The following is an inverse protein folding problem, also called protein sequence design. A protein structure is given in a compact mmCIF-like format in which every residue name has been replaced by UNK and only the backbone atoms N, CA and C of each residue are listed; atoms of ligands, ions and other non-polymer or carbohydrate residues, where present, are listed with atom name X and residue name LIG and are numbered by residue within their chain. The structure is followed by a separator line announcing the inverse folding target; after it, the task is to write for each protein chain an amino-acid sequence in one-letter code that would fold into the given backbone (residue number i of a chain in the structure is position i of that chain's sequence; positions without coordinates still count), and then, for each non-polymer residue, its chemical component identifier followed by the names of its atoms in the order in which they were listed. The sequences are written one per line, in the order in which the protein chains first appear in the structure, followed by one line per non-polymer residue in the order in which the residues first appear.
data_IF_117720168573
#
_entry.id   IF_117720168573
#
_cell.length_a   1.000
_cell.length_b   1.000
_cell.length_c   1.000
_cell.angle_alpha   90.00
_cell.angle_beta   90.00
_cell.angle_gamma   90.00
#
_symmetry.space_group_name_H-M   'P 1'
#
loop_
_entity.id
_entity.type
_entity.pdbx_description
1 polymer ?
#
# COMPACT_ATOMS: atom_id res chain seq x y z
N UNK A 1 40.43 0.33 19.17
CA UNK A 1 39.67 0.27 18.44
C UNK A 1 40.01 2.19 17.39
N UNK A 2 40.17 1.69 16.24
CA UNK A 2 40.44 2.61 14.89
C UNK A 2 39.41 2.95 14.32
N UNK A 3 38.51 4.01 14.94
CA UNK A 3 37.37 4.92 14.01
C UNK A 3 38.12 5.24 13.18
N UNK A 4 38.48 4.47 12.11
CA UNK A 4 38.27 4.84 10.62
C UNK A 4 36.86 5.46 10.06
N UNK A 5 37.23 6.60 9.78
CA UNK A 5 36.96 8.34 9.54
C UNK A 5 35.20 7.07 8.82
N UNK A 6 34.27 7.77 9.61
CA UNK A 6 32.66 7.40 8.72
C UNK A 6 32.57 7.94 7.82
N UNK A 7 32.25 7.90 6.45
CA UNK A 7 32.41 8.55 5.08
C UNK A 7 30.81 8.42 4.92
N UNK A 8 29.94 9.80 4.79
CA UNK A 8 29.17 9.87 4.55
C UNK A 8 28.97 9.47 2.80
N UNK A 9 29.83 9.86 2.07
CA UNK A 9 29.87 9.17 0.95
C UNK A 9 30.06 7.79 0.46
N UNK A 10 30.67 6.87 0.97
CA UNK A 10 30.59 5.37 1.08
C UNK A 10 29.24 5.11 1.65
N UNK A 11 28.75 6.08 2.70
CA UNK A 11 27.15 5.22 3.19
C UNK A 11 25.90 5.54 2.02
N UNK A 12 26.13 6.20 0.70
CA UNK A 12 25.86 7.03 0.19
C UNK A 12 25.64 5.78 -0.79
N UNK A 13 27.09 5.77 -1.70
CA UNK A 13 27.43 4.49 -2.17
C UNK A 13 26.44 3.42 -2.17
N UNK A 14 26.78 3.15 -0.61
CA UNK A 14 25.89 1.78 0.18
C UNK A 14 24.27 1.87 -0.29
N UNK A 15 23.70 2.91 -0.24
CA UNK A 15 22.19 2.96 -0.08
C UNK A 15 21.95 2.82 -1.26
N UNK A 16 22.83 3.89 -2.74
CA UNK A 16 22.34 4.00 -4.24
C UNK A 16 22.46 2.53 -4.70
N UNK A 17 22.77 1.55 -3.80
CA UNK A 17 23.15 -0.25 -4.65
C UNK A 17 21.60 -0.55 -4.28
N UNK A 18 20.87 -0.02 -3.40
CA UNK A 18 19.32 -0.52 -2.94
C UNK A 18 18.42 0.35 -4.60
N UNK A 19 18.45 0.64 -5.14
CA UNK A 19 17.81 1.81 -6.30
C UNK A 19 16.80 0.18 -7.05
N UNK A 20 16.24 -0.08 -6.56
CA UNK A 20 15.26 -0.96 -6.94
C UNK A 20 13.97 -1.60 -5.65
N UNK A 21 13.22 -2.25 -6.34
CA UNK A 21 12.05 -2.52 -5.85
C UNK A 21 12.39 -3.69 -4.94
N UNK A 22 12.24 -3.56 -2.93
CA UNK A 22 12.69 -4.68 -2.25
C UNK A 22 11.18 -5.02 -1.19
N UNK A 23 10.20 -5.26 -1.83
CA UNK A 23 9.42 -5.78 -0.84
C UNK A 23 9.01 -7.02 -0.29
N UNK A 24 8.74 -7.44 1.06
CA UNK A 24 8.79 -8.50 1.62
C UNK A 24 8.11 -9.79 1.15
N UNK A 25 8.77 -10.79 0.77
CA UNK A 25 8.31 -11.62 0.35
C UNK A 25 8.74 -11.93 -1.47
N UNK A 26 9.61 -10.89 -1.84
CA UNK A 26 10.20 -10.70 -3.23
C UNK A 26 11.45 -11.17 -3.30
N UNK A 27 11.75 -11.29 -4.60
CA UNK A 27 13.49 -11.30 -5.34
C UNK A 27 14.55 -10.06 -4.40
N UNK A 28 13.46 -9.15 -4.40
CA UNK A 28 14.41 -7.69 -4.46
C UNK A 28 14.83 -7.79 -2.76
N UNK A 29 13.91 -8.55 -1.83
CA UNK A 29 14.29 -8.35 -0.28
C UNK A 29 15.39 -9.81 -0.47
N UNK A 30 15.36 -10.46 -0.41
CA UNK A 30 16.42 -11.64 -0.87
C UNK A 30 17.93 -11.04 -1.45
N UNK A 31 17.64 -10.35 -2.52
CA UNK A 31 18.96 -9.86 -2.92
C UNK A 31 19.68 -8.66 -2.01
N UNK A 32 18.55 -7.83 -1.36
CA UNK A 32 19.33 -6.94 -0.52
C UNK A 32 19.31 -7.45 0.70
N UNK A 33 18.99 -8.44 1.43
CA UNK A 33 19.25 -9.29 2.56
C UNK A 33 21.05 -9.60 2.38
N UNK A 34 21.26 -10.32 1.31
CA UNK A 34 22.50 -10.80 0.29
C UNK A 34 23.21 -9.54 0.43
N UNK A 35 23.00 -8.28 -0.10
CA UNK A 35 24.37 -7.58 -0.18
C UNK A 35 24.87 -6.44 0.93
N UNK A 36 23.59 -6.62 2.39
CA UNK A 36 23.92 -6.20 3.73
C UNK A 36 24.63 -7.33 4.23
N UNK A 37 24.34 -8.88 3.86
CA UNK A 37 25.37 -9.71 4.48
C UNK A 37 26.70 -9.64 3.79
N UNK A 38 26.62 -9.64 2.38
CA UNK A 38 28.40 -9.21 1.67
C UNK A 38 29.12 -8.28 2.34
N UNK A 39 28.44 -7.16 2.53
CA UNK A 39 29.02 -5.80 3.18
C UNK A 39 29.82 -6.21 4.83
N UNK A 40 28.65 -7.10 5.64
CA UNK A 40 29.35 -7.27 6.87
C UNK A 40 30.24 -7.93 6.90
N UNK A 41 29.98 -9.13 5.79
CA UNK A 41 31.57 -10.13 6.05
C UNK A 41 32.41 -9.29 5.48
N UNK A 42 32.57 -8.38 4.26
CA UNK A 42 33.70 -7.62 4.20
C UNK A 42 34.35 -6.54 5.28
N UNK A 43 33.57 -6.77 6.39
CA UNK A 43 34.22 -5.51 7.95
C UNK A 43 34.04 -6.60 8.49
N UNK A 44 34.52 -8.27 8.27
CA UNK A 44 34.48 -9.48 8.99
C UNK A 44 33.74 -9.20 10.77
N UNK A 45 32.54 -8.21 10.32
CA UNK A 45 31.30 -8.61 11.36
C UNK A 45 30.34 -10.00 11.00
N UNK A 46 30.65 -10.98 12.32
CA UNK A 46 30.00 -12.02 12.35
C UNK A 46 28.51 -11.68 12.51
N UNK A 47 28.04 -12.41 11.35
CA UNK A 47 26.40 -12.20 11.26
C UNK A 47 25.85 -13.56 10.40
N UNK A 48 24.07 -13.49 10.53
CA UNK A 48 23.61 -14.55 10.23
C UNK A 48 22.39 -13.92 9.82
N UNK A 49 22.08 -14.76 8.23
CA UNK A 49 20.36 -14.61 7.95
C UNK A 49 19.69 -15.68 8.95
N UNK A 50 18.66 -14.86 9.23
CA UNK A 50 17.61 -15.91 9.67
C UNK A 50 16.21 -15.81 8.94
N UNK A 51 15.45 -16.73 8.24
CA UNK A 51 14.21 -16.54 7.24
C UNK A 51 12.94 -17.12 8.51
N UNK A 52 11.76 -16.22 8.24
CA UNK A 52 10.73 -16.87 8.93
C UNK A 52 9.25 -16.07 7.58
N UNK A 53 8.42 -16.81 7.95
CA UNK A 53 7.31 -16.77 7.62
C UNK A 53 6.38 -15.42 7.91
N UNK A 54 5.69 -14.90 7.25
CA UNK A 54 5.00 -13.90 7.35
C UNK A 54 3.65 -13.92 6.16
N UNK A 55 2.33 -12.74 6.96
CA UNK A 55 1.41 -12.61 6.18
C UNK A 55 2.07 -11.39 4.69
N UNK A 56 1.93 -12.29 3.49
CA UNK A 56 1.94 -10.83 2.83
C UNK A 56 0.53 -11.08 1.98
N UNK A 57 0.81 -9.54 0.86
CA UNK A 57 -0.33 -9.75 -0.24
C UNK A 57 0.43 -9.04 -1.70
N UNK A 58 -0.69 -9.14 -2.37
CA UNK A 58 -0.30 -8.60 -3.94
C UNK A 58 -1.46 -8.01 -4.42
N UNK A 59 -1.22 -6.95 -5.20
CA UNK A 59 -2.24 -6.08 -5.62
C UNK A 59 -1.85 -6.35 -7.05
N UNK A 60 -2.78 -7.35 -7.61
CA UNK A 60 -2.49 -7.90 -8.99
C UNK A 60 -3.40 -6.73 -9.80
N UNK A 61 -4.53 -5.93 -9.59
CA UNK A 61 -5.14 -5.18 -10.21
C UNK A 61 -5.47 -4.29 -9.46
N UNK A 62 -5.70 -2.66 -9.80
CA UNK A 62 -5.96 -1.55 -9.36
C UNK A 62 -6.91 -0.53 -10.27
N UNK A 63 -8.33 -0.33 -10.15
CA UNK A 63 -9.15 0.39 -11.61
C UNK A 63 -9.93 1.20 -10.53
N UNK A 64 -10.03 2.39 -10.79
CA UNK A 64 -10.65 3.67 -10.44
C UNK A 64 -11.24 4.60 -12.03
N UNK A 65 -12.76 4.17 -11.95
CA UNK A 65 -13.27 4.83 -12.91
C UNK A 65 -14.41 5.77 -12.71
N UNK A 66 -14.87 6.65 -12.88
CA UNK A 66 -16.06 8.17 -12.79
C UNK A 66 -16.69 7.31 -14.39
N UNK A 67 -18.12 6.84 -13.67
CA UNK A 67 -18.76 6.47 -14.84
C UNK A 67 -19.74 7.08 -15.20
N UNK A 68 -20.57 8.16 -14.10
CA UNK A 68 -21.46 9.36 -14.48
C UNK A 68 -20.72 10.49 -13.61
N UNK A 69 -21.10 11.78 -14.25
CA UNK A 69 -21.96 12.38 -15.34
C UNK A 69 -20.58 12.52 -16.72
N UNK A 70 -19.65 11.75 -16.55
CA UNK A 70 -18.77 11.95 -17.43
C UNK A 70 -17.73 10.25 -17.46
N UNK A 71 -16.88 9.78 -18.69
CA UNK A 71 -16.37 8.24 -18.55
C UNK A 71 -15.08 8.74 -17.91
N UNK A 72 -14.09 8.81 -16.76
CA UNK A 72 -12.84 8.94 -17.01
C UNK A 72 -12.40 7.68 -15.93
N UNK A 73 -11.18 7.07 -16.62
CA UNK A 73 -10.13 6.18 -15.83
C UNK A 73 -9.08 6.91 -14.86
N UNK A 74 -9.00 6.62 -13.85
CA UNK A 74 -8.12 6.85 -13.09
C UNK A 74 -6.95 6.24 -12.87
N UNK A 75 -5.37 6.37 -12.58
CA UNK A 75 -4.17 5.85 -12.49
C UNK A 75 -4.38 5.31 -10.97
N UNK A 76 -4.74 4.06 -10.03
CA UNK A 76 -4.79 4.12 -9.19
C UNK A 76 -3.61 2.92 -8.45
N UNK A 77 -3.71 2.80 -7.61
CA UNK A 77 -2.49 1.54 -6.38
C UNK A 77 -3.69 1.33 -5.09
N UNK A 78 -3.58 -0.18 -5.34
CA UNK A 78 -4.50 -0.93 -4.14
C UNK A 78 -3.67 -0.19 -2.75
N UNK A 79 -4.48 -0.65 -1.69
CA UNK A 79 -4.52 -0.65 -0.32
C UNK A 79 -4.35 -2.28 -0.06
N UNK A 80 -3.36 -2.96 0.28
CA UNK A 80 -2.96 -4.11 1.20
C UNK A 80 -3.97 -4.51 2.12
N UNK A 81 -4.36 -5.64 1.85
CA UNK A 81 -5.50 -6.16 2.95
C UNK A 81 -6.58 -5.78 3.02
N UNK A 82 -6.99 -5.69 2.50
CA UNK A 82 -8.59 -5.22 1.91
C UNK A 82 -8.96 -6.27 1.31
N UNK A 83 -10.28 -5.88 0.92
CA UNK A 83 -11.43 -7.03 0.07
C UNK A 83 -11.58 -6.75 -1.49
N UNK A 84 -11.68 -7.48 -2.61
CA UNK A 84 -11.47 -7.40 -3.66
C UNK A 84 -13.15 -7.17 -4.25
N UNK A 85 -13.53 -6.59 -5.23
CA UNK A 85 -14.33 -6.24 -5.94
C UNK A 85 -15.19 -7.27 -6.76
N UNK A 86 -14.39 -8.31 -7.12
CA UNK A 86 -14.52 -9.33 -8.25
C UNK A 86 -14.38 -8.78 -9.49
N UNK A 87 -15.03 -9.39 -10.07
CA UNK A 87 -14.61 -9.13 -11.56
C UNK A 87 -15.31 -7.50 -11.77
N UNK A 88 -16.49 -7.80 -11.62
CA UNK A 88 -17.58 -6.20 -11.98
C UNK A 88 -16.90 -5.76 -11.69
N UNK A 89 -16.42 -5.23 -10.44
CA UNK A 89 -15.95 -4.29 -9.63
C UNK A 89 -17.05 -3.62 -8.70
N UNK A 90 -17.19 -2.82 -7.75
CA UNK A 90 -17.89 -1.88 -7.01
C UNK A 90 -18.40 -0.65 -7.81
N UNK A 91 -19.57 -0.21 -7.82
CA UNK A 91 -20.04 0.89 -8.44
C UNK A 91 -21.54 1.19 -7.28
N UNK A 92 -20.95 2.66 -6.76
CA UNK A 92 -21.70 3.39 -5.85
C UNK A 92 -21.44 4.70 -5.89
N UNK A 93 -22.37 5.84 -5.64
CA UNK A 93 -22.53 7.18 -5.91
C UNK A 93 -21.18 7.30 -4.80
N UNK A 94 -20.59 8.60 -5.38
CA UNK A 94 -18.70 9.32 -4.75
C UNK A 94 -19.29 10.58 -3.96
N UNK A 95 -18.62 10.22 -2.43
CA UNK A 95 -18.76 11.15 -1.90
C UNK A 95 -17.36 12.17 -1.30
N UNK A 96 -17.07 13.20 -1.24
CA UNK A 96 -15.65 13.86 -0.79
C UNK A 96 -16.32 13.96 0.40
N UNK A 97 -15.47 13.44 1.82
CA UNK A 97 -15.47 13.64 2.89
C UNK A 97 -13.82 14.26 3.60
N UNK A 98 -13.43 15.10 2.87
CA UNK A 98 -12.19 15.97 3.39
C UNK A 98 -11.10 14.91 3.94
N UNK A 99 -11.27 14.92 5.94
CA UNK A 99 -10.68 14.45 6.81
C UNK A 99 -11.32 13.08 7.17
N UNK A 100 -12.55 12.65 6.93
CA UNK A 100 -13.58 11.98 7.57
C UNK A 100 -13.63 12.15 8.94
N UNK A 101 -14.27 13.45 8.98
CA UNK A 101 -14.87 13.83 10.30
C UNK A 101 -16.72 13.25 10.48
N UNK A 102 -17.26 13.31 11.59
CA UNK A 102 -18.22 12.72 11.81
C UNK A 102 -19.21 13.57 11.31
N UNK A 103 -19.07 14.74 10.66
CA UNK A 103 -20.14 15.26 10.01
C UNK A 103 -20.23 15.29 8.09
N UNK A 104 -19.03 15.43 8.46
CA UNK A 104 -18.55 14.63 6.71
C UNK A 104 -18.92 13.69 6.20
N UNK A 105 -18.84 13.02 7.01
CA UNK A 105 -19.31 11.32 7.11
C UNK A 105 -21.01 11.01 7.46
N UNK A 106 -21.72 11.74 7.78
CA UNK A 106 -23.59 11.91 8.09
C UNK A 106 -24.06 11.60 6.53
N UNK A 107 -23.29 11.33 5.54
CA UNK A 107 -24.38 10.98 4.36
C UNK A 107 -23.42 9.96 3.52
N UNK A 108 -22.70 9.09 4.02
CA UNK A 108 -21.43 8.20 3.52
C UNK A 108 -22.09 6.96 3.61
N UNK A 109 -23.16 6.38 4.13
CA UNK A 109 -23.61 5.27 4.16
C UNK A 109 -23.89 5.32 2.46
N UNK A 110 -23.64 3.44 2.18
CA UNK A 110 -23.68 3.18 1.00
C UNK A 110 -22.62 3.65 -0.15
N UNK A 111 -21.82 4.39 0.09
CA UNK A 111 -20.93 5.34 -1.10
C UNK A 111 -19.40 4.53 -1.04
N UNK A 112 -18.82 5.17 -1.84
CA UNK A 112 -17.15 5.29 -2.25
C UNK A 112 -17.10 6.89 -1.21
N UNK A 113 -15.88 6.97 -0.61
CA UNK A 113 -16.15 8.48 0.09
C UNK A 113 -14.32 8.46 -0.64
N UNK A 114 -13.86 9.68 -0.57
CA UNK A 114 -12.67 9.94 -0.74
C UNK A 114 -12.32 10.94 0.16
N UNK A 115 -11.12 10.84 0.82
CA UNK A 115 -10.86 11.14 1.70
C UNK A 115 -9.09 11.63 1.17
N UNK A 116 -9.00 12.80 1.91
CA UNK A 116 -7.81 13.99 1.64
C UNK A 116 -6.26 13.09 2.52
N UNK A 117 -5.54 12.79 2.22
CA UNK A 117 -4.86 11.94 2.91
C UNK A 117 -4.68 10.87 3.33
N UNK A 118 -3.50 10.18 4.09
CA UNK A 118 -3.43 8.57 4.81
C UNK A 118 -4.83 8.76 5.69
N UNK A 119 -5.38 7.79 5.55
CA UNK A 119 -6.58 6.87 6.00
C UNK A 119 -5.60 5.77 7.15
N UNK A 120 -5.96 6.58 8.41
CA UNK A 120 -5.22 5.84 9.65
C UNK A 120 -6.18 4.86 10.25
N UNK A 121 -5.82 4.33 11.24
CA UNK A 121 -6.80 3.44 12.13
C UNK A 121 -7.92 3.78 12.20
N UNK A 122 -8.14 5.33 13.15
CA UNK A 122 -9.38 5.80 13.47
C UNK A 122 -9.92 6.36 12.24
N UNK A 123 -9.43 6.91 11.16
CA UNK A 123 -10.40 7.35 9.85
C UNK A 123 -10.96 6.14 9.60
N UNK A 124 -10.56 5.12 8.77
CA UNK A 124 -10.77 3.60 8.55
C UNK A 124 -12.18 3.25 9.74
N UNK A 125 -12.23 3.28 10.99
CA UNK A 125 -12.69 2.58 11.95
C UNK A 125 -14.31 3.95 11.39
N UNK A 126 -14.25 5.36 11.57
CA UNK A 126 -15.17 6.12 11.26
C UNK A 126 -15.71 5.72 10.13
N UNK A 127 -15.42 5.33 8.85
CA UNK A 127 -15.70 5.12 7.51
C UNK A 127 -16.75 4.14 7.56
N UNK A 128 -15.94 2.89 8.48
CA UNK A 128 -16.74 1.53 8.44
C UNK A 128 -18.03 2.06 9.23
N UNK A 129 -18.26 2.47 10.19
CA UNK A 129 -19.25 2.62 11.25
C UNK A 129 -20.55 3.90 10.50
N UNK A 130 -19.62 4.47 9.73
CA UNK A 130 -20.86 5.56 8.88
C UNK A 130 -21.40 4.95 8.06
N UNK A 131 -21.17 3.55 7.23
CA UNK A 131 -21.54 2.72 6.41
C UNK A 131 -21.07 2.65 4.92
N UNK A 132 -19.74 3.57 4.95
CA UNK A 132 -19.10 3.64 3.63
C UNK A 132 -18.62 2.02 3.08
N UNK A 133 -18.78 2.05 1.58
CA UNK A 133 -19.74 1.00 1.09
C UNK A 133 -17.33 0.56 0.05
N UNK A 134 -16.82 1.66 0.25
CA UNK A 134 -15.14 1.61 0.09
C UNK A 134 -14.62 3.23 0.51
N UNK A 135 -13.18 3.12 0.06
CA UNK A 135 -12.70 4.56 0.11
C UNK A 135 -11.72 4.66 -0.31
N UNK A 136 -11.58 5.50 -0.77
CA UNK A 136 -10.34 6.53 -1.80
C UNK A 136 -9.63 7.25 -1.01
N UNK A 137 -7.94 7.24 -0.98
CA UNK A 137 -7.40 8.32 -0.41
C UNK A 137 -6.57 8.89 -1.55
N UNK A 138 -6.54 10.34 -1.10
CA UNK A 138 -5.70 10.97 -2.14
C UNK A 138 -4.06 11.48 -1.02
N UNK A 139 -3.34 11.08 -1.27
CA UNK A 139 -1.90 10.90 -0.85
C UNK A 139 -1.30 11.44 -2.04
N UNK A 140 -0.27 12.89 -1.38
CA UNK A 140 0.63 13.77 -1.88
C UNK A 140 0.58 15.33 -1.90
N UNK A 141 1.53 16.51 -1.91
CA UNK A 141 1.09 17.15 -2.02
C UNK A 141 0.97 18.34 -3.60
N UNK A 142 0.31 18.71 -3.78
CA UNK A 142 -0.13 19.83 -4.38
C UNK A 142 1.51 20.63 -5.05
N UNK A 143 2.30 20.33 -4.09
CA UNK A 143 3.56 21.61 -3.88
C UNK A 143 4.88 20.63 -4.46
N UNK A 144 4.67 19.11 -4.28
CA UNK A 144 5.48 18.20 -4.99
C UNK A 144 5.98 18.62 -5.82
N UNK A 145 7.19 19.23 -6.50
CA UNK A 145 7.29 20.35 -8.07
C UNK A 145 8.07 19.23 -8.59
N UNK A 146 7.92 18.42 -9.98
CA UNK A 146 8.31 18.18 -10.49
C UNK A 146 7.78 17.23 -10.75
N UNK A 147 6.70 16.38 -10.09
CA UNK A 147 5.48 15.51 -10.32
C UNK A 147 4.64 15.71 -11.54
N UNK A 148 4.91 15.60 -12.78
CA UNK A 148 3.90 15.87 -13.67
C UNK A 148 3.01 15.06 -13.97
N UNK A 149 2.65 14.66 -12.74
CA UNK A 149 1.68 13.48 -11.73
C UNK A 149 0.46 14.29 -11.21
N UNK A 150 -1.32 14.26 -11.27
CA UNK A 150 -1.67 14.17 -10.78
C UNK A 150 -1.26 13.48 -9.02
N UNK A 151 -1.00 14.02 -7.64
CA UNK A 151 -0.56 13.15 -7.01
C UNK A 151 -2.46 12.46 -6.12
N UNK A 152 -2.66 11.52 -6.79
CA UNK A 152 -3.93 11.20 -6.78
C UNK A 152 -3.23 9.10 -6.68
N UNK A 153 -2.27 8.70 -6.38
CA UNK A 153 -1.78 7.53 -6.94
C UNK A 153 -1.86 6.56 -5.70
N UNK A 154 -2.16 7.17 -4.34
CA UNK A 154 -2.49 5.86 -3.73
C UNK A 154 -4.36 6.06 -3.59
N UNK A 155 -4.67 4.94 -4.18
CA UNK A 155 -6.14 5.24 -3.89
C UNK A 155 -7.18 4.02 -4.24
N UNK A 156 -7.59 3.60 -3.73
CA UNK A 156 -8.66 2.39 -3.82
C UNK A 156 -9.52 2.59 -3.10
N UNK A 157 -10.79 2.09 -3.85
CA UNK A 157 -12.14 1.54 -3.16
C UNK A 157 -11.78 0.33 -1.98
N UNK A 158 -11.56 0.78 -0.95
CA UNK A 158 -11.11 -0.64 0.15
C UNK A 158 -13.25 -0.74 0.38
N UNK A 159 -13.28 -2.16 -0.15
CA UNK A 159 -14.91 -2.97 0.24
C UNK A 159 -14.30 -3.39 1.24
N UNK A 160 -15.49 -2.69 2.39
CA UNK A 160 -15.45 -3.23 3.50
C UNK A 160 -16.13 -4.81 3.36
N UNK A 161 -15.45 -6.11 3.97
CA UNK A 161 -16.30 -7.41 3.91
C UNK A 161 -17.54 -6.70 4.94
N UNK A 162 -18.19 -7.59 4.63
CA UNK A 162 -19.90 -7.80 5.31
C UNK A 162 -19.41 -8.69 6.14
N UNK A 163 -18.19 -9.60 6.50
CA UNK A 163 -17.89 -10.18 7.15
C UNK A 163 -16.98 -10.21 7.45
N UNK A 164 -15.39 -10.93 8.67
CA UNK A 164 -14.91 -10.99 8.81
C UNK A 164 -14.20 -12.44 8.37
N UNK A 165 -15.31 -13.10 8.16
CA UNK A 165 -14.59 -14.44 7.31
C UNK A 165 -14.05 -14.04 5.82
N UNK A 166 -15.15 -13.24 5.08
CA UNK A 166 -14.30 -13.30 3.96
C UNK A 166 -13.07 -12.22 3.86
N UNK A 167 -12.43 -11.68 4.93
CA UNK A 167 -11.13 -10.80 5.01
C UNK A 167 -10.18 -12.23 5.10
N UNK A 168 -10.38 -12.92 5.53
CA UNK A 168 -9.72 -14.28 6.28
C UNK A 168 -9.53 -15.33 4.69
N UNK A 169 -10.54 -15.62 3.59
CA UNK A 169 -10.57 -16.32 2.88
C UNK A 169 -9.80 -15.48 1.61
N UNK A 170 -9.97 -14.02 1.37
CA UNK A 170 -8.90 -13.07 0.26
C UNK A 170 -7.73 -13.26 1.07
N UNK A 171 -7.19 -13.37 2.40
CA UNK A 171 -6.05 -13.26 2.96
C UNK A 171 -5.05 -14.88 2.46
N UNK A 172 -6.37 -15.84 2.30
CA UNK A 172 -5.75 -17.08 2.19
C UNK A 172 -5.17 -17.73 1.09
N UNK A 173 -6.18 -16.93 0.07
CA UNK A 173 -5.53 -16.88 -1.67
C UNK A 173 -4.46 -16.36 -1.86
N UNK A 174 -4.26 -15.41 -1.02
CA UNK A 174 -3.03 -14.33 -1.61
C UNK A 174 -1.50 -15.40 -1.28
N UNK A 175 -2.00 -16.04 0.01
CA UNK A 175 -0.81 -16.40 0.58
C UNK A 175 -0.43 -17.74 -0.03
N UNK A 176 -1.55 -18.70 -0.33
CA UNK A 176 -1.35 -19.40 -1.34
C UNK A 176 0.01 -19.47 -2.92
N UNK A 177 -0.58 -18.06 -3.42
CA UNK A 177 0.13 -17.49 -4.10
C UNK A 177 1.83 -17.15 -4.23
N UNK A 178 1.93 -17.21 -3.03
CA UNK A 178 3.13 -16.65 -2.74
C UNK A 178 3.85 -17.84 -2.46
N UNK A 179 3.63 -19.21 -1.84
CA UNK A 179 3.78 -20.95 -2.01
C UNK A 179 4.31 -21.32 -3.37
N UNK A 180 3.45 -20.84 -4.36
CA UNK A 180 3.81 -21.36 -5.68
C UNK A 180 5.46 -20.47 -6.33
N UNK A 181 5.70 -19.42 -5.76
CA UNK A 181 7.24 -19.15 -6.01
C UNK A 181 8.65 -19.18 -5.41
N UNK A 182 8.44 -20.45 -4.71
CA UNK A 182 9.45 -20.68 -4.43
C UNK A 182 9.56 -21.92 -5.10
#
# INVERSE_FOLDING_TARGET
MNTKEISGRRQMEFLTGFDFVREAGTAGEVKAAKMIRDTLDSFGVKNRMEEFDFWGFRINRAVLKVVEPYQKEYVVTGYGRCGNTGAEGLKADFLYVENGDAVSLSRAKGKIVMVNGRVSGDVYQRLVSAGAVGFISVEGSPLDEGVDRVPCQRSLPMIFPGDAAEVIEGLSESAEDIHEMQ
#
